data_IF_713226059199
#
_entry.id   IF_713226059199
#
_cell.length_a   1.000
_cell.length_b   1.000
_cell.length_c   1.000
_cell.angle_alpha   90.00
_cell.angle_beta   90.00
_cell.angle_gamma   90.00
#
_symmetry.space_group_name_H-M   'P 1'
#
loop_
_entity.id
_entity.type
_entity.pdbx_description
1 polymer ?
#
# COMPACT_ATOMS: atom_id res chain seq x y z
N UNK A 1 -68.97 13.38 23.67
CA UNK A 1 -69.33 12.88 24.76
C UNK A 1 -68.65 12.07 25.31
N UNK A 2 -66.81 12.76 26.26
CA UNK A 2 -67.50 12.75 27.50
C UNK A 2 -67.51 11.27 28.63
N UNK A 3 -66.67 11.37 29.07
CA UNK A 3 -65.53 11.16 29.64
C UNK A 3 -64.95 10.40 30.79
N UNK A 4 -63.86 10.34 31.32
CA UNK A 4 -63.62 9.95 33.17
C UNK A 4 -63.56 8.49 33.36
N UNK A 5 -62.97 7.71 34.11
CA UNK A 5 -61.65 8.41 34.95
C UNK A 5 -61.47 7.04 35.99
N UNK A 6 -59.59 6.19 35.76
CA UNK A 6 -58.71 6.88 37.07
C UNK A 6 -58.81 5.27 37.71
N UNK A 7 -57.82 5.07 38.94
CA UNK A 7 -56.36 5.01 38.15
C UNK A 7 -56.41 3.37 38.99
N UNK A 8 -55.08 2.90 39.02
CA UNK A 8 -54.12 1.91 40.41
C UNK A 8 -52.52 2.28 40.82
N UNK A 9 -52.45 2.75 41.16
CA UNK A 9 -50.88 3.11 42.09
C UNK A 9 -51.09 1.89 42.80
N UNK A 10 -49.53 1.05 43.13
CA UNK A 10 -48.38 1.14 44.28
C UNK A 10 -47.53 0.69 43.65
N UNK A 11 -46.25 0.96 43.50
CA UNK A 11 -45.48 1.79 44.79
C UNK A 11 -44.09 0.27 45.26
N UNK A 12 -42.91 0.36 44.51
CA UNK A 12 -41.79 0.18 45.77
C UNK A 12 -41.08 0.56 44.40
N UNK A 13 -39.78 1.27 44.59
CA UNK A 13 -38.55 1.94 45.70
C UNK A 13 -37.62 0.72 45.37
N UNK A 14 -36.33 1.29 45.13
CA UNK A 14 -35.58 2.34 45.10
C UNK A 14 -34.03 2.16 44.58
N UNK A 15 -33.37 2.94 43.86
CA UNK A 15 -32.12 3.02 44.40
C UNK A 15 -31.54 4.01 42.98
N UNK A 16 -31.15 5.06 42.62
CA UNK A 16 -30.01 6.42 43.73
C UNK A 16 -29.33 5.72 42.07
N UNK A 17 -28.62 6.86 40.98
CA UNK A 17 -28.42 8.17 40.88
C UNK A 17 -26.76 8.32 40.98
N UNK A 18 -26.31 9.11 39.96
CA UNK A 18 -25.05 9.93 39.56
C UNK A 18 -25.07 10.74 38.78
N UNK A 19 -25.76 11.70 38.49
CA UNK A 19 -24.75 12.79 38.05
C UNK A 19 -23.88 12.87 36.58
N UNK A 20 -23.96 13.51 35.30
CA UNK A 20 -23.76 14.61 35.09
C UNK A 20 -23.12 14.64 33.71
N UNK A 21 -22.86 15.28 32.53
CA UNK A 21 -22.79 17.13 32.77
C UNK A 21 -23.62 17.07 31.26
N UNK A 22 -24.34 18.84 31.14
CA UNK A 22 -24.90 19.26 29.73
C UNK A 22 -23.95 19.81 29.13
N UNK A 23 -23.30 19.96 27.82
CA UNK A 23 -22.93 20.73 26.94
C UNK A 23 -23.44 20.97 25.80
N UNK A 24 -24.12 22.07 25.72
CA UNK A 24 -25.13 22.49 24.42
C UNK A 24 -23.50 22.54 23.15
N UNK A 25 -24.33 22.13 22.07
CA UNK A 25 -23.23 22.62 20.71
C UNK A 25 -23.91 22.54 19.41
N UNK A 26 -24.66 23.51 19.18
CA UNK A 26 -25.59 23.79 17.45
C UNK A 26 -24.06 23.92 16.35
N UNK A 27 -23.51 23.50 15.71
CA UNK A 27 -23.20 24.40 14.25
C UNK A 27 -23.16 23.47 12.99
N UNK A 28 -24.12 24.02 12.04
CA UNK A 28 -24.39 23.54 10.91
C UNK A 28 -23.07 24.11 10.17
N UNK A 29 -22.88 23.48 9.58
CA UNK A 29 -21.88 23.69 8.15
C UNK A 29 -22.19 22.95 6.98
N UNK A 30 -22.93 23.42 5.74
CA UNK A 30 -22.76 22.90 4.63
C UNK A 30 -21.23 22.86 4.28
N UNK A 31 -20.77 21.59 3.85
CA UNK A 31 -19.44 21.60 2.58
C UNK A 31 -19.92 21.25 1.70
N UNK A 32 -19.27 21.76 0.50
CA UNK A 32 -19.24 21.17 -0.99
C UNK A 32 -19.07 19.63 -0.92
N UNK A 33 -19.88 18.93 -1.38
CA UNK A 33 -19.62 17.31 -1.86
C UNK A 33 -18.51 17.11 -3.27
N UNK A 34 -17.16 17.78 -2.99
CA UNK A 34 -16.71 17.21 -4.00
C UNK A 34 -16.42 15.70 -3.72
N UNK A 35 -16.34 14.49 -5.02
CA UNK A 35 -16.17 13.57 -5.12
C UNK A 35 -14.29 13.28 -4.67
N UNK A 36 -14.40 12.90 -3.26
CA UNK A 36 -12.76 12.47 -3.90
C UNK A 36 -12.89 11.22 -4.46
N UNK A 37 -11.99 10.34 -5.10
CA UNK A 37 -11.58 8.98 -5.29
C UNK A 37 -11.02 8.24 -4.67
N UNK A 38 -12.14 7.06 -3.80
CA UNK A 38 -11.78 6.13 -3.31
C UNK A 38 -10.21 5.98 -2.80
N UNK A 39 -9.83 5.96 -1.82
CA UNK A 39 -9.18 4.53 -0.99
C UNK A 39 -7.96 4.15 -1.05
N UNK A 40 -6.97 4.51 -1.35
CA UNK A 40 -6.03 4.27 0.09
C UNK A 40 -5.84 4.54 1.40
N UNK A 41 -6.74 3.72 1.79
CA UNK A 41 -6.39 3.88 3.05
C UNK A 41 -4.99 3.56 3.97
N UNK A 42 -4.38 4.48 3.94
CA UNK A 42 -3.19 4.44 5.22
C UNK A 42 -3.85 4.29 6.49
N UNK A 43 -3.38 2.60 6.93
CA UNK A 43 -3.46 2.22 8.26
C UNK A 43 -2.26 2.08 8.43
N UNK A 44 -1.68 3.00 9.93
CA UNK A 44 -0.47 2.43 10.52
C UNK A 44 -0.20 1.92 10.80
N UNK A 45 0.05 1.03 10.16
CA UNK A 45 0.73 -0.71 10.72
C UNK A 45 2.00 -0.84 11.61
N UNK A 46 2.45 -0.74 12.63
CA UNK A 46 3.23 -1.21 13.28
C UNK A 46 4.43 -1.73 12.96
N UNK A 47 5.64 -0.90 13.20
CA UNK A 47 6.87 -1.95 12.72
C UNK A 47 6.89 -3.57 13.74
N UNK A 48 7.31 -4.66 12.88
CA UNK A 48 6.98 -6.00 13.47
C UNK A 48 7.94 -6.38 12.47
N UNK A 49 9.22 -6.78 13.30
CA UNK A 49 10.74 -7.28 13.48
C UNK A 49 10.11 -8.39 12.34
N UNK A 50 9.82 -8.70 11.67
CA UNK A 50 10.28 -10.59 11.26
C UNK A 50 12.17 -10.65 11.38
N UNK A 51 12.05 -11.18 12.04
CA UNK A 51 13.18 -12.24 12.30
C UNK A 51 13.25 -13.44 11.19
N UNK A 52 14.03 -12.88 10.41
CA UNK A 52 13.82 -14.69 9.51
C UNK A 52 15.40 -15.05 9.33
N UNK A 53 15.34 -16.56 9.01
CA UNK A 53 17.25 -17.29 9.23
C UNK A 53 17.29 -17.33 7.94
N UNK A 54 18.97 -16.73 7.65
CA UNK A 54 19.55 -16.46 6.24
C UNK A 54 20.18 -17.67 6.38
N UNK A 55 19.62 -18.30 5.24
CA UNK A 55 19.89 -19.31 4.57
C UNK A 55 20.44 -18.96 3.30
N UNK A 56 21.84 -18.94 2.89
CA UNK A 56 22.34 -18.30 1.67
C UNK A 56 22.54 -19.60 0.90
N UNK A 57 21.55 -19.54 -0.05
CA UNK A 57 21.63 -20.50 -1.39
C UNK A 57 22.24 -19.33 -2.99
N UNK A 58 23.27 -19.96 -2.80
CA UNK A 58 23.78 -20.03 -4.12
C UNK A 58 22.60 -20.69 -5.28
N UNK A 59 22.80 -20.42 -6.53
CA UNK A 59 21.96 -21.04 -7.57
C UNK A 59 21.92 -20.45 -8.61
N UNK A 60 23.02 -20.27 -9.10
CA UNK A 60 23.68 -19.66 -10.86
C UNK A 60 23.41 -20.16 -11.89
N UNK A 61 23.73 -19.23 -13.16
CA UNK A 61 23.23 -19.43 -14.07
C UNK A 61 22.06 -18.74 -15.24
N UNK A 62 22.85 -17.73 -15.79
CA UNK A 62 22.07 -17.61 -17.24
C UNK A 62 22.84 -15.84 -17.70
N UNK A 63 23.89 -15.85 -18.16
CA UNK A 63 24.24 -14.75 -18.97
C UNK A 63 24.28 -13.63 -18.28
N UNK A 64 25.70 -13.15 -17.76
CA UNK A 64 26.23 -12.11 -17.33
C UNK A 64 25.17 -11.25 -16.22
N UNK A 65 24.41 -12.07 -15.48
CA UNK A 65 23.19 -11.51 -14.99
C UNK A 65 22.98 -12.20 -13.56
N UNK A 66 22.68 -11.21 -12.81
CA UNK A 66 22.07 -11.85 -11.36
C UNK A 66 22.67 -11.51 -10.12
N UNK A 67 23.12 -10.00 -9.99
CA UNK A 67 22.95 -8.67 -9.21
C UNK A 67 22.27 -7.66 -8.81
N UNK A 68 21.91 -7.28 -8.00
CA UNK A 68 20.42 -6.49 -7.59
C UNK A 68 21.00 -4.91 -8.77
N UNK A 69 22.23 -4.56 -8.40
CA UNK A 69 23.07 -3.38 -8.82
C UNK A 69 22.80 -3.44 -10.55
N UNK A 70 23.03 -4.49 -10.95
CA UNK A 70 22.85 -5.31 -12.41
C UNK A 70 21.42 -5.18 -13.02
N UNK A 71 20.67 -4.97 -12.16
CA UNK A 71 18.75 -4.75 -12.79
C UNK A 71 18.65 -3.50 -12.31
N UNK A 72 19.54 -2.68 -11.64
CA UNK A 72 19.02 -1.29 -11.48
C UNK A 72 19.68 -0.62 -12.68
N UNK A 73 20.69 -0.74 -13.12
CA UNK A 73 21.34 -0.04 -14.23
C UNK A 73 20.72 -0.59 -15.63
N UNK A 74 20.31 -1.74 -15.70
CA UNK A 74 19.51 -1.80 -16.76
C UNK A 74 18.72 -1.07 -16.57
N UNK A 75 17.40 -1.48 -15.87
CA UNK A 75 16.08 -0.43 -15.83
C UNK A 75 16.54 1.06 -15.96
N UNK A 76 17.73 1.71 -15.37
CA UNK A 76 17.46 2.98 -15.68
C UNK A 76 18.17 3.29 -17.21
N UNK A 77 19.10 1.98 -17.80
CA UNK A 77 18.82 2.14 -18.73
C UNK A 77 17.45 2.19 -20.07
N UNK A 78 16.53 1.56 -19.71
CA UNK A 78 15.19 1.36 -20.41
C UNK A 78 14.66 2.65 -20.01
N UNK A 79 14.57 3.33 -18.47
CA UNK A 79 13.83 4.57 -18.43
C UNK A 79 14.17 5.40 -19.02
N UNK A 80 15.71 5.51 -18.86
CA UNK A 80 15.90 7.13 -19.73
C UNK A 80 15.56 7.03 -21.62
N UNK A 81 15.53 5.79 -21.76
CA UNK A 81 14.88 5.45 -23.12
C UNK A 81 13.63 5.85 -23.39
N UNK A 82 12.71 5.70 -22.13
CA UNK A 82 11.42 5.84 -21.93
C UNK A 82 11.00 7.38 -21.45
N UNK A 83 11.79 8.32 -21.26
CA UNK A 83 11.78 9.27 -20.33
C UNK A 83 10.80 9.28 -18.76
N UNK A 84 11.66 7.75 -18.19
CA UNK A 84 11.14 7.62 -17.17
C UNK A 84 11.81 8.46 -15.82
N UNK A 85 11.56 9.03 -15.01
CA UNK A 85 12.69 9.79 -14.67
C UNK A 85 12.96 8.91 -13.29
N UNK A 86 14.01 8.60 -12.38
CA UNK A 86 14.71 8.05 -11.08
C UNK A 86 15.96 7.83 -10.97
N UNK A 87 16.86 7.55 -9.81
CA UNK A 87 17.66 7.21 -9.70
C UNK A 87 18.29 6.14 -9.11
N UNK A 88 19.60 5.84 -9.39
CA UNK A 88 20.03 4.23 -9.08
C UNK A 88 19.66 4.29 -7.11
N UNK A 89 20.33 5.27 -6.73
CA UNK A 89 19.42 5.40 -4.95
C UNK A 89 18.52 5.47 -4.80
N UNK A 90 17.38 6.43 -5.47
CA UNK A 90 15.77 5.86 -5.68
C UNK A 90 15.18 4.39 -5.13
N UNK A 91 15.77 3.76 -6.61
CA UNK A 91 15.53 2.51 -6.98
C UNK A 91 16.02 1.58 -6.03
N UNK A 92 17.27 2.06 -5.70
CA UNK A 92 17.75 0.59 -4.53
C UNK A 92 17.10 0.96 -3.44
N UNK A 93 17.32 2.17 -2.23
CA UNK A 93 16.40 2.28 -1.45
C UNK A 93 15.17 1.66 -1.21
N UNK A 94 14.03 1.77 -2.39
CA UNK A 94 12.99 1.49 -2.38
C UNK A 94 12.87 -0.62 -2.20
N UNK A 95 13.49 -0.71 -3.19
CA UNK A 95 14.21 -1.93 -2.91
C UNK A 95 14.17 -3.09 -2.26
N UNK A 96 15.37 -2.31 -1.20
CA UNK A 96 15.74 -2.62 0.11
C UNK A 96 14.88 -2.74 1.12
N UNK A 97 14.00 -1.71 0.84
CA UNK A 97 12.62 -1.48 2.00
C UNK A 97 11.61 -2.60 1.80
N UNK A 98 11.08 -2.90 0.23
CA UNK A 98 10.43 -3.68 -0.27
C UNK A 98 10.10 -5.30 -0.03
N UNK A 99 11.63 -5.51 -0.33
CA UNK A 99 11.81 -6.95 -0.32
C UNK A 99 13.30 -7.17 -0.23
N UNK A 100 14.26 -6.67 0.60
CA UNK A 100 15.51 -6.86 0.67
C UNK A 100 16.42 -7.14 -0.69
N UNK A 101 15.77 -6.86 -1.57
CA UNK A 101 16.25 -7.52 -2.92
C UNK A 101 16.28 -8.43 -3.68
N UNK A 102 15.46 -9.30 -3.05
CA UNK A 102 14.68 -10.75 -3.68
C UNK A 102 13.98 -10.83 -4.56
N UNK A 103 13.96 -11.16 -5.61
CA UNK A 103 13.22 -10.76 -6.68
C UNK A 103 11.77 -11.97 -7.22
N UNK A 104 11.40 -12.91 -5.94
CA UNK A 104 11.01 -13.45 -5.69
C UNK A 104 10.13 -13.43 -4.87
N UNK A 105 10.03 -11.90 -4.01
CA UNK A 105 9.37 -12.29 -2.67
C UNK A 105 7.78 -11.73 -3.09
N UNK A 106 7.08 -12.65 -2.28
CA UNK A 106 5.41 -12.33 -2.34
C UNK A 106 4.68 -11.97 -1.01
N UNK A 107 4.03 -11.13 -0.82
CA UNK A 107 3.29 -11.20 -0.08
C UNK A 107 1.15 -11.76 0.04
N UNK A 108 1.30 -12.54 0.83
CA UNK A 108 0.40 -13.42 0.73
C UNK A 108 -1.15 -13.41 2.00
N UNK A 109 -0.52 -11.81 2.53
CA UNK A 109 -1.19 -11.59 3.83
C UNK A 109 -1.86 -10.66 3.82
N UNK A 110 -2.10 -9.72 2.99
CA UNK A 110 -2.48 -8.28 2.97
C UNK A 110 -4.13 -7.95 2.10
N UNK A 111 -4.85 -7.60 2.08
CA UNK A 111 -5.92 -7.32 1.37
C UNK A 111 -5.86 -7.58 0.09
N UNK A 112 -4.73 -7.07 -0.53
CA UNK A 112 -5.08 -7.33 -2.10
C UNK A 112 -4.37 -9.02 -2.13
N UNK A 113 -3.62 -10.00 -1.34
CA UNK A 113 -3.54 -11.10 -1.61
C UNK A 113 -4.83 -12.19 -1.16
N UNK A 114 -5.71 -11.36 -0.34
CA UNK A 114 -6.99 -12.01 -0.08
C UNK A 114 -8.30 -11.78 -1.40
N UNK A 115 -8.03 -10.55 -1.89
CA UNK A 115 -8.14 -10.46 -3.07
C UNK A 115 -8.11 -10.73 -4.88
N UNK A 116 -7.10 -12.22 -4.29
CA UNK A 116 -5.93 -12.55 -5.38
C UNK A 116 -5.44 -11.85 -6.39
N UNK A 117 -4.86 -10.64 -5.56
CA UNK A 117 -3.95 -10.02 -6.29
C UNK A 117 -2.41 -9.59 -5.19
N UNK A 118 -1.91 -10.50 -4.99
CA UNK A 118 -0.90 -10.13 -4.37
C UNK A 118 0.10 -9.74 -4.56
N UNK A 119 0.74 -8.77 -4.28
CA UNK A 119 1.86 -8.05 -4.37
C UNK A 119 3.46 -8.91 -4.20
N UNK A 120 4.29 -8.54 -5.69
CA UNK A 120 5.19 -9.29 -5.67
C UNK A 120 6.53 -8.40 -6.56
N UNK A 121 7.82 -9.47 -6.42
CA UNK A 121 8.90 -8.47 -6.71
C UNK A 121 9.67 -8.00 -5.70
N UNK A 122 10.20 -7.23 -6.33
CA UNK A 122 11.18 -6.11 -5.94
C UNK A 122 10.77 -5.01 -5.24
N UNK A 123 10.10 -4.87 -5.80
CA UNK A 123 8.94 -3.80 -5.20
C UNK A 123 7.31 -3.30 -5.34
N UNK A 124 7.27 -4.55 -4.63
CA UNK A 124 5.82 -5.29 -4.17
C UNK A 124 4.94 -4.75 -5.11
N UNK A 125 5.05 -5.14 -6.11
CA UNK A 125 4.07 -4.76 -7.32
C UNK A 125 2.58 -5.71 -7.72
N UNK A 126 1.77 -5.09 -7.50
CA UNK A 126 0.45 -5.84 -7.60
C UNK A 126 0.09 -6.18 -8.99
N UNK A 127 -0.24 -7.25 -9.66
CA UNK A 127 -0.33 -7.72 -11.76
C UNK A 127 -1.02 -6.29 -12.15
N UNK A 128 -2.29 -5.89 -11.67
CA UNK A 128 -3.37 -4.73 -12.33
C UNK A 128 -2.18 -3.51 -12.28
N UNK A 129 -1.04 -3.39 -11.28
CA UNK A 129 -0.28 -2.14 -11.63
C UNK A 129 0.73 -2.76 -12.65
N UNK A 130 1.04 -3.46 -12.19
CA UNK A 130 2.28 -3.80 -13.73
C UNK A 130 1.89 -3.58 -14.99
N UNK A 131 0.66 -4.20 -15.18
CA UNK A 131 -0.27 -4.24 -16.51
C UNK A 131 -0.49 -3.29 -16.62
N UNK A 132 -0.76 -1.75 -16.15
CA UNK A 132 -1.11 -0.89 -16.43
C UNK A 132 0.21 0.30 -16.81
N UNK A 133 1.28 -0.07 -16.09
CA UNK A 133 2.13 0.54 -16.20
C UNK A 133 3.97 -0.27 -16.64
N UNK A 134 3.47 -1.24 -17.52
CA UNK A 134 4.23 -2.05 -18.14
C UNK A 134 5.24 -1.44 -19.02
N UNK A 135 6.53 -1.58 -19.36
CA UNK A 135 7.61 -0.74 -20.18
C UNK A 135 7.86 -1.44 -21.30
N UNK A 136 7.30 -1.21 -22.21
CA UNK A 136 7.58 -2.06 -23.92
C UNK A 136 8.89 -2.01 -24.04
N UNK A 137 9.62 -3.42 -23.92
CA UNK A 137 11.00 -3.88 -24.63
C UNK A 137 11.85 -4.65 -22.64
N UNK A 138 10.66 -5.09 -22.00
CA UNK A 138 11.07 -5.81 -20.70
C UNK A 138 9.97 -6.60 -20.91
N UNK A 139 10.52 -7.75 -20.13
CA UNK A 139 9.45 -9.17 -19.72
C UNK A 139 8.55 -8.73 -18.85
N UNK A 140 7.41 -9.57 -19.64
CA UNK A 140 5.68 -9.67 -19.23
C UNK A 140 5.69 -10.31 -17.88
N UNK A 141 6.82 -10.72 -16.89
CA UNK A 141 6.73 -11.46 -15.79
C UNK A 141 6.57 -10.57 -14.60
N UNK A 142 5.75 -10.39 -13.81
CA UNK A 142 6.30 -9.11 -12.64
C UNK A 142 7.21 -9.29 -11.59
N UNK A 143 7.32 -10.94 -11.49
CA UNK A 143 8.79 -11.35 -10.99
C UNK A 143 10.56 -10.83 -11.51
N UNK A 144 10.11 -10.70 -13.28
CA UNK A 144 11.14 -10.06 -13.92
C UNK A 144 11.85 -9.24 -13.17
N UNK A 145 13.05 -9.14 -12.76
CA UNK A 145 13.71 -7.95 -12.24
C UNK A 145 13.34 -6.57 -12.87
N UNK A 146 14.15 -6.36 -14.12
CA UNK A 146 13.95 -5.30 -14.48
C UNK A 146 12.47 -4.81 -14.85
N UNK A 147 11.58 -5.88 -14.99
CA UNK A 147 10.49 -5.37 -15.42
C UNK A 147 9.71 -4.73 -14.51
N UNK A 148 10.08 -5.68 -13.04
CA UNK A 148 9.04 -5.06 -12.15
C UNK A 148 9.97 -3.61 -11.49
N UNK A 149 11.40 -3.34 -11.76
CA UNK A 149 11.60 -2.60 -11.47
C UNK A 149 11.84 -1.30 -12.01
N UNK A 150 11.12 -1.30 -13.53
CA UNK A 150 10.71 -0.59 -14.67
C UNK A 150 9.41 -0.16 -14.60
N UNK A 151 8.51 -0.74 -13.97
CA UNK A 151 6.99 -0.56 -14.16
C UNK A 151 6.31 0.04 -12.78
N UNK A 152 7.02 -0.28 -11.41
CA UNK A 152 7.32 0.77 -10.50
C UNK A 152 7.53 1.93 -10.32
N UNK A 153 9.29 2.21 -10.94
CA UNK A 153 9.42 3.64 -11.67
C UNK A 153 8.25 4.01 -12.16
N UNK A 154 7.65 3.59 -13.47
CA UNK A 154 6.70 4.30 -14.35
C UNK A 154 5.70 4.67 -13.48
N UNK A 155 5.39 3.73 -12.83
CA UNK A 155 4.21 3.72 -11.53
C UNK A 155 4.66 5.20 -11.26
N UNK A 156 5.73 5.28 -10.49
CA UNK A 156 5.93 6.46 -9.53
C UNK A 156 6.16 7.54 -9.89
N UNK A 157 6.25 7.58 -11.06
CA UNK A 157 6.45 8.88 -12.28
C UNK A 157 5.52 9.56 -12.09
N UNK A 158 4.41 8.61 -12.59
CA UNK A 158 2.98 8.68 -12.92
C UNK A 158 2.77 9.31 -11.71
N UNK A 159 2.82 8.99 -10.54
CA UNK A 159 2.21 9.49 -9.44
C UNK A 159 2.51 10.47 -8.39
N UNK A 160 3.95 10.77 -8.62
CA UNK A 160 4.59 11.61 -7.68
C UNK A 160 5.94 11.66 -8.31
N UNK A 161 5.97 11.97 -9.56
CA UNK A 161 6.73 12.88 -10.09
C UNK A 161 8.16 11.93 -10.44
N UNK A 162 8.62 10.90 -9.52
CA UNK A 162 10.05 10.44 -9.61
C UNK A 162 10.04 8.78 -8.51
N UNK A 163 10.16 8.03 -8.74
CA UNK A 163 10.89 7.20 -7.68
C UNK A 163 11.73 7.65 -6.59
N UNK A 164 12.33 8.82 -6.88
CA UNK A 164 13.03 9.42 -5.65
C UNK A 164 12.33 9.74 -4.97
N UNK A 165 11.26 10.53 -5.09
CA UNK A 165 9.89 11.23 -4.66
C UNK A 165 9.02 10.31 -3.44
N UNK A 166 9.26 8.69 -3.72
CA UNK A 166 9.20 7.28 -2.52
C UNK A 166 9.72 7.16 -1.73
N UNK A 167 8.85 7.66 -0.12
CA UNK A 167 10.17 7.02 0.65
C UNK A 167 9.24 6.50 1.75
N UNK A 168 8.37 6.09 1.61
CA UNK A 168 7.20 4.77 2.52
C UNK A 168 7.05 3.57 1.20
N UNK A 169 6.95 2.68 2.51
CA UNK A 169 6.83 1.32 1.40
C UNK A 169 5.25 1.24 0.33
N UNK A 170 5.42 0.21 -0.51
CA UNK A 170 4.44 0.50 -0.99
C UNK A 170 2.91 -0.22 -0.42
#
# INVERSE_FOLDING_TARGET
MTAITTPRRLARLRALALTGLATTGAAAAALTLVPAPAHAAEAPQSAHSVAAPSRGGDSGAAGSAGNLDGWIKQSLTIMKKKGIPGSYEGLRRNIMRESGGNPNAQNNWDVNAQKGTPSKGLLQVIDPTFNAYHVDGTAKSVTAPVANITAAANYAAHRYGSIDNVNSAY
#
